data_IF_697587279844
#
_entry.id   IF_697587279844
#
_cell.length_a   1.000
_cell.length_b   1.000
_cell.length_c   1.000
_cell.angle_alpha   90.00
_cell.angle_beta   90.00
_cell.angle_gamma   90.00
#
_symmetry.space_group_name_H-M   'P 1'
#
loop_
_entity.id
_entity.type
_entity.pdbx_description
1 polymer ?
#
# COMPACT_ATOMS: atom_id res chain seq x y z
N UNK A 1 0.28 22.99 -57.62
CA UNK A 1 1.17 21.74 -57.24
C UNK A 1 2.42 22.01 -56.14
N UNK A 2 3.09 22.90 -56.19
CA UNK A 2 3.94 23.68 -55.28
C UNK A 2 3.08 23.27 -53.72
N UNK A 3 1.74 24.08 -54.12
CA UNK A 3 1.14 24.39 -52.27
C UNK A 3 0.75 22.81 -51.55
N UNK A 4 0.08 21.83 -52.21
CA UNK A 4 0.22 20.53 -51.99
C UNK A 4 1.53 19.99 -51.36
N UNK A 5 2.69 20.35 -52.52
CA UNK A 5 4.00 19.65 -51.92
C UNK A 5 4.67 20.34 -50.17
N UNK A 6 4.42 21.48 -49.95
CA UNK A 6 4.45 22.22 -48.65
C UNK A 6 3.85 21.92 -47.55
N UNK A 7 2.58 21.40 -47.79
CA UNK A 7 1.66 20.57 -46.92
C UNK A 7 2.29 19.44 -46.63
N UNK A 8 2.74 18.72 -47.47
CA UNK A 8 2.99 17.74 -47.30
C UNK A 8 4.61 17.15 -46.82
N UNK A 9 5.50 18.49 -47.00
CA UNK A 9 6.95 18.43 -46.16
C UNK A 9 6.61 18.65 -44.46
N UNK A 10 5.29 19.70 -44.11
CA UNK A 10 5.32 20.53 -43.23
C UNK A 10 4.48 18.73 -42.43
N UNK A 11 3.50 18.24 -43.14
CA UNK A 11 3.04 16.89 -42.26
C UNK A 11 4.53 16.05 -41.81
N UNK A 12 5.08 15.79 -42.91
CA UNK A 12 6.13 14.97 -42.71
C UNK A 12 7.37 15.28 -41.37
N UNK A 13 7.56 16.82 -41.77
CA UNK A 13 8.50 17.39 -40.62
C UNK A 13 7.26 16.91 -39.18
N UNK A 14 6.31 17.45 -38.94
CA UNK A 14 5.47 17.26 -37.69
C UNK A 14 4.84 16.36 -37.25
N UNK A 15 4.92 14.92 -37.89
CA UNK A 15 5.01 13.24 -37.74
C UNK A 15 6.60 13.36 -37.24
N UNK A 16 7.58 13.35 -38.00
CA UNK A 16 8.98 13.26 -37.58
C UNK A 16 9.00 13.82 -36.26
N UNK A 17 9.08 14.76 -35.58
CA UNK A 17 8.68 15.95 -34.72
C UNK A 17 8.07 15.39 -33.59
N UNK A 18 6.67 14.65 -33.61
CA UNK A 18 5.80 13.78 -33.18
C UNK A 18 6.91 12.43 -32.24
N UNK A 19 7.45 11.68 -33.34
CA UNK A 19 8.04 10.24 -33.67
C UNK A 19 9.07 10.55 -32.71
N UNK A 20 9.79 11.81 -32.82
CA UNK A 20 11.27 12.18 -32.07
C UNK A 20 10.48 12.35 -30.60
N UNK A 21 9.61 12.88 -30.35
CA UNK A 21 9.22 13.39 -28.93
C UNK A 21 8.26 11.96 -28.21
N UNK A 22 7.60 11.18 -28.92
CA UNK A 22 7.38 10.00 -28.73
C UNK A 22 8.40 8.51 -28.84
N UNK A 23 9.47 8.78 -29.45
CA UNK A 23 10.36 7.60 -28.88
C UNK A 23 11.47 8.46 -27.89
N UNK A 24 11.57 9.64 -27.31
CA UNK A 24 12.54 10.72 -26.49
C UNK A 24 11.63 10.22 -25.05
N UNK A 25 9.91 10.12 -24.83
CA UNK A 25 9.41 9.63 -23.61
C UNK A 25 9.46 8.51 -23.91
N UNK A 26 9.65 7.50 -24.80
CA UNK A 26 9.18 5.95 -24.55
C UNK A 26 11.44 5.87 -23.94
N UNK A 27 12.25 6.43 -24.88
CA UNK A 27 13.64 6.23 -24.14
C UNK A 27 13.23 6.78 -22.52
N UNK A 28 13.08 7.72 -21.97
CA UNK A 28 12.63 7.74 -21.07
C UNK A 28 11.99 6.98 -19.87
N UNK A 29 11.14 6.24 -20.43
CA UNK A 29 10.31 5.26 -19.93
C UNK A 29 10.77 4.12 -19.79
N UNK A 30 11.77 3.74 -21.07
CA UNK A 30 12.27 2.29 -21.34
C UNK A 30 13.83 2.30 -20.80
N UNK A 31 14.57 3.49 -20.59
CA UNK A 31 15.69 3.30 -19.99
C UNK A 31 15.63 3.84 -18.45
N UNK A 32 15.69 2.72 -17.90
CA UNK A 32 16.17 2.81 -16.54
C UNK A 32 16.61 3.84 -15.55
N UNK A 33 15.39 3.95 -14.48
CA UNK A 33 15.40 4.99 -13.37
C UNK A 33 16.83 4.34 -12.75
N UNK A 34 17.32 3.03 -13.06
CA UNK A 34 17.95 2.51 -12.14
C UNK A 34 19.59 2.89 -12.31
N UNK A 35 19.44 3.11 -13.42
CA UNK A 35 21.21 4.02 -13.99
C UNK A 35 21.23 5.13 -13.34
N UNK A 36 20.32 6.20 -12.75
CA UNK A 36 20.56 7.02 -12.39
C UNK A 36 20.90 6.73 -10.45
N UNK A 37 20.49 5.85 -10.17
CA UNK A 37 21.24 5.58 -8.84
C UNK A 37 20.79 4.52 -8.72
N UNK A 38 22.18 3.91 -7.59
CA UNK A 38 22.10 2.70 -7.04
C UNK A 38 22.06 2.17 -5.66
N UNK A 39 21.19 2.16 -5.31
CA UNK A 39 21.30 1.67 -3.27
C UNK A 39 21.90 0.01 -3.22
N UNK A 40 22.79 -0.19 -2.62
CA UNK A 40 23.53 -0.95 -2.24
C UNK A 40 23.35 -1.32 -0.47
N UNK A 41 22.65 -2.61 -0.01
CA UNK A 41 22.25 -3.04 1.54
C UNK A 41 23.26 -3.86 1.80
N UNK A 42 24.67 -3.42 2.60
CA UNK A 42 25.60 -4.94 3.29
C UNK A 42 26.10 -4.73 4.71
N UNK A 43 25.04 -5.64 5.30
CA UNK A 43 25.17 -5.58 6.27
C UNK A 43 24.67 -4.61 7.12
N UNK A 44 25.36 -3.87 8.20
CA UNK A 44 25.09 -2.74 8.64
C UNK A 44 24.87 -1.30 7.28
N UNK A 45 25.40 -1.13 6.70
CA UNK A 45 25.84 -0.27 5.34
C UNK A 45 25.06 -0.15 4.18
N UNK A 46 24.09 0.64 4.27
CA UNK A 46 23.59 1.24 3.34
C UNK A 46 24.02 2.53 2.35
N UNK A 47 24.57 2.00 1.22
CA UNK A 47 25.53 2.60 0.14
C UNK A 47 24.52 3.11 -0.88
N UNK A 48 24.20 4.41 -1.47
CA UNK A 48 23.30 5.16 -2.11
C UNK A 48 24.78 5.87 -3.12
N UNK A 49 25.04 4.94 -4.57
CA UNK A 49 25.52 5.85 -5.55
C UNK A 49 24.81 6.65 -6.69
N UNK A 50 24.32 7.90 -6.76
CA UNK A 50 23.86 8.65 -7.47
C UNK A 50 24.53 9.41 -8.38
N UNK A 51 23.72 9.80 -9.85
CA UNK A 51 24.46 10.45 -11.06
C UNK A 51 24.53 11.75 -10.84
N UNK A 52 23.03 12.04 -10.38
CA UNK A 52 22.46 13.42 -10.34
C UNK A 52 22.08 13.73 -8.49
N UNK A 53 21.30 14.58 -8.59
CA UNK A 53 21.28 14.79 -6.38
C UNK A 53 19.56 14.58 -6.22
N UNK A 54 19.62 13.22 -5.31
CA UNK A 54 18.38 12.41 -4.65
C UNK A 54 18.65 12.57 -3.49
N UNK A 55 17.90 12.89 -3.08
CA UNK A 55 17.45 12.72 -1.66
C UNK A 55 16.97 11.33 -0.87
N UNK A 56 17.38 10.87 0.18
CA UNK A 56 16.99 9.56 0.54
C UNK A 56 16.90 9.62 1.98
N UNK A 57 15.67 8.34 2.56
CA UNK A 57 15.37 8.34 3.86
C UNK A 57 15.67 6.82 4.12
N UNK A 58 16.23 6.35 5.34
CA UNK A 58 16.68 5.04 5.58
C UNK A 58 16.03 5.32 6.79
N UNK A 59 14.99 4.05 6.74
CA UNK A 59 14.12 3.80 8.16
C UNK A 59 14.79 2.51 8.31
N UNK A 60 14.76 2.25 9.69
CA UNK A 60 15.13 0.74 10.42
C UNK A 60 13.81 0.37 11.26
N UNK A 61 13.46 -0.70 11.19
CA UNK A 61 12.36 -0.88 11.50
C UNK A 61 12.42 -2.38 12.38
N UNK A 62 11.95 -2.50 13.70
CA UNK A 62 11.87 -3.72 14.73
C UNK A 62 10.42 -4.51 14.25
N UNK A 63 10.11 -5.08 13.78
CA UNK A 63 9.01 -5.69 14.21
C UNK A 63 8.41 -6.65 15.17
N UNK A 64 9.26 -6.75 16.24
CA UNK A 64 9.27 -7.48 17.21
C UNK A 64 9.43 -8.73 16.85
N UNK A 65 8.86 -10.34 17.82
CA UNK A 65 8.76 -11.18 16.96
C UNK A 65 7.96 -11.61 16.08
N UNK A 66 7.20 -11.02 15.46
CA UNK A 66 6.34 -11.34 14.36
C UNK A 66 6.55 -11.04 12.82
N UNK A 67 7.19 -12.00 12.10
CA UNK A 67 7.32 -11.95 10.72
C UNK A 67 7.05 -11.43 10.14
N UNK A 68 7.16 -10.42 8.63
CA UNK A 68 6.18 -10.05 7.56
C UNK A 68 5.51 -11.56 7.18
N UNK A 69 4.25 -11.50 6.48
CA UNK A 69 3.47 -12.70 6.03
C UNK A 69 4.77 -13.32 5.10
N UNK A 70 4.65 -14.61 4.80
CA UNK A 70 5.57 -15.01 3.66
C UNK A 70 4.25 -15.43 2.42
N UNK A 71 3.31 -14.94 2.27
CA UNK A 71 1.95 -15.11 1.40
C UNK A 71 1.16 -14.60 1.59
N UNK A 72 1.03 -13.53 0.94
CA UNK A 72 0.00 -12.27 0.35
C UNK A 72 -1.30 -12.16 -0.54
N UNK A 73 -2.21 -12.33 0.00
CA UNK A 73 -3.65 -12.37 -0.70
C UNK A 73 -3.95 -10.88 -1.32
N UNK A 74 -4.02 -11.31 -2.66
CA UNK A 74 -4.55 -9.93 -3.19
C UNK A 74 -6.30 -10.61 -3.47
N UNK A 75 -7.36 -9.89 -2.83
CA UNK A 75 -8.68 -10.56 -3.02
C UNK A 75 -9.48 -9.54 -4.40
N UNK A 76 -9.57 -9.98 -5.60
CA UNK A 76 -10.11 -9.70 -6.22
C UNK A 76 -10.95 -10.83 -7.27
N UNK A 77 -12.19 -10.51 -7.12
CA UNK A 77 -13.11 -11.12 -7.89
C UNK A 77 -14.39 -10.54 -8.70
N UNK A 78 -14.30 -10.39 -9.76
CA UNK A 78 -15.22 -10.09 -10.91
C UNK A 78 -16.44 -10.26 -11.06
N UNK A 79 -17.11 -11.44 -10.36
CA UNK A 79 -18.32 -12.20 -10.05
C UNK A 79 -19.25 -11.02 -8.66
N UNK A 80 -18.33 -10.67 -7.36
CA UNK A 80 -18.35 -10.17 -6.92
C UNK A 80 -18.63 -8.80 -6.69
N UNK A 81 -19.83 -7.70 -5.76
CA UNK A 81 -20.39 -6.42 -6.18
C UNK A 81 -19.14 -5.46 -5.20
N UNK A 82 -18.54 -4.32 -5.70
CA UNK A 82 -17.36 -3.78 -5.56
C UNK A 82 -18.78 -2.59 -4.98
N UNK A 83 -17.97 -1.61 -3.58
CA UNK A 83 -18.70 -0.38 -3.05
C UNK A 83 -17.34 0.10 -3.08
N UNK A 84 -17.11 0.92 -4.09
CA UNK A 84 -15.87 1.87 -3.89
C UNK A 84 -16.64 3.30 -4.25
N UNK A 85 -17.61 3.58 -3.52
CA UNK A 85 -18.08 4.97 -3.53
C UNK A 85 -17.09 6.13 -3.23
N UNK A 86 -17.22 7.00 -4.03
CA UNK A 86 -15.85 8.13 -3.81
C UNK A 86 -14.56 8.11 -3.48
N UNK A 87 -14.09 6.82 -3.35
CA UNK A 87 -12.76 5.88 -3.33
C UNK A 87 -12.20 6.07 -4.41
N UNK A 88 -12.66 5.77 -5.41
CA UNK A 88 -12.32 6.24 -6.87
C UNK A 88 -12.11 7.68 -7.23
N UNK A 89 -10.95 7.90 -6.98
CA UNK A 89 -10.38 9.50 -7.84
C UNK A 89 -10.17 9.16 -9.22
N UNK A 90 -10.61 10.22 -9.94
CA UNK A 90 -9.38 10.36 -11.32
C UNK A 90 -8.26 11.13 -11.03
N UNK A 91 -6.63 10.15 -11.01
CA UNK A 91 -5.87 11.20 -10.97
C UNK A 91 -5.75 11.49 -12.93
N UNK A 92 -6.04 12.64 -12.62
CA UNK A 92 -6.09 12.66 -14.57
C UNK A 92 -7.25 12.79 -15.12
N UNK A 93 -8.59 12.16 -14.65
CA UNK A 93 -9.62 11.83 -15.41
C UNK A 93 -9.89 10.61 -15.51
N UNK A 94 -8.58 9.69 -15.17
CA UNK A 94 -9.34 8.16 -15.14
C UNK A 94 -9.71 7.09 -13.96
N UNK A 95 -10.35 6.59 -14.10
CA UNK A 95 -10.87 5.63 -12.68
C UNK A 95 -9.72 4.87 -12.30
N UNK A 96 -9.50 4.06 -11.53
CA UNK A 96 -8.88 2.94 -10.67
C UNK A 96 -9.73 2.29 -10.99
N UNK A 97 -9.76 0.65 -11.67
CA UNK A 97 -10.62 0.25 -11.50
C UNK A 97 -10.28 -0.44 -9.94
N UNK A 98 -10.70 -1.89 -9.23
CA UNK A 98 -9.85 -2.35 -8.36
C UNK A 98 -9.16 -3.55 -8.87
N UNK A 99 -9.50 -4.07 -10.38
CA UNK A 99 -8.51 -4.82 -10.98
C UNK A 99 -7.24 -4.44 -11.56
N UNK A 100 -7.27 -3.73 -11.72
CA UNK A 100 -6.17 -2.64 -12.08
C UNK A 100 -4.94 -2.00 -10.97
N UNK A 101 -5.86 -1.54 -9.71
CA UNK A 101 -4.99 -1.36 -8.35
C UNK A 101 -4.67 -2.47 -8.52
N UNK A 102 -5.12 -3.94 -8.15
CA UNK A 102 -4.54 -5.31 -7.67
C UNK A 102 -3.84 -5.80 -8.20
N UNK A 103 -3.70 -5.30 -9.68
CA UNK A 103 -2.56 -6.21 -10.61
C UNK A 103 -1.31 -5.26 -10.50
N UNK A 104 -1.55 -3.80 -10.48
CA UNK A 104 -0.16 -2.67 -10.24
C UNK A 104 0.11 -3.14 -8.42
N UNK A 105 -0.73 -3.34 -7.73
CA UNK A 105 -0.27 -3.25 -6.33
C UNK A 105 0.81 -4.88 -5.99
N UNK A 106 0.15 -5.95 -7.13
CA UNK A 106 1.03 -7.46 -7.01
C UNK A 106 2.34 -7.30 -7.60
N UNK A 107 2.38 -6.32 -8.71
CA UNK A 107 3.78 -5.88 -9.24
C UNK A 107 4.87 -5.23 -8.47
N UNK A 108 4.08 -4.38 -7.50
CA UNK A 108 5.05 -3.03 -6.80
C UNK A 108 5.41 -4.47 -5.22
N UNK A 109 4.62 -5.30 -4.87
CA UNK A 109 4.91 -6.21 -4.00
C UNK A 109 6.17 -7.41 -4.47
N UNK A 110 5.96 -8.08 -5.64
CA UNK A 110 6.72 -8.73 -6.19
C UNK A 110 8.34 -8.25 -6.37
N UNK A 111 8.39 -6.76 -7.18
CA UNK A 111 9.48 -5.99 -6.86
C UNK A 111 10.03 -5.90 -5.71
N UNK A 112 9.14 -5.90 -4.77
CA UNK A 112 10.02 -6.14 -3.40
C UNK A 112 10.16 -7.25 -2.58
N UNK A 113 10.01 -8.26 -3.28
CA UNK A 113 10.11 -9.77 -3.26
C UNK A 113 9.18 -10.10 -1.64
N UNK A 114 7.98 -9.61 -2.17
CA UNK A 114 7.01 -10.60 -1.33
C UNK A 114 5.73 -11.14 -2.37
N UNK A 115 6.08 -12.65 -1.85
CA UNK A 115 5.11 -13.28 -2.41
C UNK A 115 3.52 -12.63 -2.76
N UNK A 116 2.68 -13.13 -3.59
CA UNK A 116 1.47 -12.69 -4.37
C UNK A 116 0.65 -13.62 -4.64
N UNK A 117 -0.57 -13.75 -4.34
CA UNK A 117 -1.87 -14.59 -5.12
C UNK A 117 -3.00 -13.75 -4.94
N UNK A 118 -3.19 -14.00 -6.00
CA UNK A 118 -4.73 -13.40 -5.93
C UNK A 118 -6.51 -14.81 -6.19
N UNK A 119 -6.68 -14.16 -5.17
CA UNK A 119 -8.02 -14.78 -5.22
C UNK A 119 -9.51 -14.20 -5.24
N UNK A 120 -10.28 -15.14 -5.84
CA UNK A 120 -11.58 -14.92 -5.61
C UNK A 120 -12.28 -15.21 -4.02
N UNK A 121 -13.59 -14.77 -4.05
CA UNK A 121 -14.30 -15.15 -2.94
C UNK A 121 -14.24 -16.60 -2.56
N UNK A 122 -14.57 -17.38 -3.41
CA UNK A 122 -14.64 -19.33 -2.97
C UNK A 122 -13.28 -19.68 -2.71
N UNK A 123 -12.01 -19.06 -3.39
CA UNK A 123 -10.65 -19.26 -2.66
C UNK A 123 -10.10 -18.87 -1.46
N UNK A 124 -10.77 -17.74 -1.18
CA UNK A 124 -10.36 -16.75 0.45
C UNK A 124 -11.23 -17.80 1.08
N UNK A 125 -12.09 -18.59 1.07
CA UNK A 125 -13.40 -18.84 2.17
C UNK A 125 -12.50 -20.36 2.44
N UNK A 126 -12.11 -20.79 1.29
CA UNK A 126 -10.88 -22.02 1.40
C UNK A 126 -9.71 -21.87 2.32
N UNK A 127 -9.03 -20.60 1.80
CA UNK A 127 -7.84 -20.57 2.32
C UNK A 127 -8.17 -19.80 3.79
N UNK A 128 -8.80 -19.36 4.46
CA UNK A 128 -9.34 -19.09 5.74
C UNK A 128 -9.40 -20.88 6.25
N UNK A 129 -10.84 -21.10 5.95
CA UNK A 129 -11.03 -22.00 6.73
C UNK A 129 -10.01 -23.42 6.77
N UNK A 130 -8.95 -23.51 6.16
CA UNK A 130 -7.82 -24.39 5.44
C UNK A 130 -6.63 -23.88 6.91
N UNK A 131 -6.75 -22.53 6.91
CA UNK A 131 -5.53 -21.44 7.66
C UNK A 131 -6.20 -22.06 9.28
N UNK A 132 -7.14 -21.84 9.55
CA UNK A 132 -8.10 -21.75 10.99
C UNK A 132 -7.89 -23.33 11.47
N UNK A 133 -8.17 -24.55 10.05
CA UNK A 133 -8.51 -25.99 10.81
C UNK A 133 -6.34 -26.12 11.08
N UNK A 134 -5.94 -25.56 10.26
CA UNK A 134 -4.33 -26.50 10.84
C UNK A 134 -3.92 -24.87 11.58
N UNK A 135 -3.95 -23.77 12.39
CA UNK A 135 -4.31 -23.33 13.29
C UNK A 135 -2.85 -22.29 12.87
N UNK A 136 -2.84 -22.13 11.42
CA UNK A 136 -1.24 -21.27 10.89
C UNK A 136 -2.39 -20.08 9.67
N UNK A 137 -2.75 -19.26 10.87
CA UNK A 137 -3.72 -17.74 10.68
C UNK A 137 -2.34 -16.80 10.25
N UNK A 138 -1.32 -16.90 9.20
CA UNK A 138 -0.04 -16.00 9.14
C UNK A 138 -0.29 -15.31 8.08
N UNK A 139 -1.43 -15.59 7.76
CA UNK A 139 -1.57 -15.11 5.56
C UNK A 139 -2.17 -13.47 6.04
N UNK A 140 -1.64 -12.65 4.88
CA UNK A 140 -2.33 -11.24 5.01
C UNK A 140 -3.24 -10.94 3.71
N UNK A 141 -3.99 -10.77 3.67
CA UNK A 141 -4.93 -10.54 2.72
C UNK A 141 -5.24 -9.21 2.20
N UNK A 142 -5.20 -8.56 1.00
CA UNK A 142 -5.24 -7.26 1.25
C UNK A 142 -6.96 -7.38 0.35
N UNK A 143 -7.84 -6.23 0.73
CA UNK A 143 -8.69 -5.98 0.54
C UNK A 143 -9.29 -4.71 0.03
N UNK A 144 -9.36 -4.17 -1.76
CA UNK A 144 -9.62 -2.56 -1.84
C UNK A 144 -11.55 -2.21 -2.44
N UNK A 145 -12.11 -3.49 -2.31
CA UNK A 145 -13.24 -3.65 -2.85
C UNK A 145 -14.51 -2.41 -2.16
N UNK A 146 -13.96 -2.08 -1.43
CA UNK A 146 -14.91 -1.15 -0.28
C UNK A 146 -16.45 -2.06 0.03
N UNK A 147 -16.73 -3.69 0.12
CA UNK A 147 -17.30 -4.58 0.35
C UNK A 147 -16.47 -6.01 0.68
N UNK A 148 -16.74 -6.73 1.83
CA UNK A 148 -16.43 -8.14 2.94
C UNK A 148 -17.80 -9.28 1.28
N UNK A 149 -16.95 -10.00 0.89
CA UNK A 149 -17.24 -11.23 0.19
C UNK A 149 -18.30 -12.11 1.23
N UNK A 150 -19.49 -12.36 0.99
CA UNK A 150 -20.68 -12.85 1.30
C UNK A 150 -20.24 -14.84 2.10
N UNK A 151 -19.19 -15.10 1.47
CA UNK A 151 -18.50 -16.26 1.72
C UNK A 151 -17.67 -16.40 2.75
N UNK A 152 -17.31 -15.31 3.35
CA UNK A 152 -16.50 -14.88 4.36
C UNK A 152 -17.38 -14.03 5.37
N UNK A 153 -18.27 -13.25 5.44
CA UNK A 153 -18.55 -12.36 6.08
C UNK A 153 -20.27 -11.61 5.92
N UNK A 154 -20.88 -12.20 6.81
CA UNK A 154 -22.81 -11.56 6.89
C UNK A 154 -23.07 -10.61 7.92
N UNK A 155 -22.05 -9.91 8.33
CA UNK A 155 -21.99 -9.01 9.15
C UNK A 155 -22.29 -9.76 10.82
N UNK A 156 -21.92 -11.04 11.46
CA UNK A 156 -22.11 -11.69 12.55
C UNK A 156 -20.56 -11.97 13.02
N UNK A 157 -20.69 -11.60 14.29
CA UNK A 157 -19.21 -11.68 15.40
C UNK A 157 -18.29 -13.02 15.00
N UNK A 158 -19.52 -14.21 14.42
CA UNK A 158 -19.02 -15.58 14.70
C UNK A 158 -18.57 -15.90 12.71
N UNK A 159 -18.07 -14.75 12.37
CA UNK A 159 -18.03 -14.76 10.59
C UNK A 159 -16.83 -15.51 10.46
N UNK A 160 -16.63 -16.34 9.49
CA UNK A 160 -14.83 -16.94 8.97
C UNK A 160 -13.84 -15.78 9.20
N UNK A 161 -14.06 -14.79 8.78
CA UNK A 161 -12.86 -13.90 8.71
C UNK A 161 -12.62 -13.42 9.96
N UNK A 162 -13.59 -13.13 10.71
CA UNK A 162 -13.52 -12.71 12.04
C UNK A 162 -12.43 -13.70 12.56
N UNK A 163 -13.41 -14.42 12.86
CA UNK A 163 -12.14 -15.80 13.59
C UNK A 163 -10.99 -15.93 13.20
N UNK A 164 -10.75 -15.94 11.77
CA UNK A 164 -9.63 -16.33 11.40
C UNK A 164 -8.06 -14.68 11.34
N UNK A 165 -9.36 -13.68 11.53
CA UNK A 165 -8.30 -12.79 12.72
C UNK A 165 -7.88 -12.79 13.81
N UNK A 166 -8.85 -13.19 14.38
CA UNK A 166 -8.38 -13.69 16.01
C UNK A 166 -7.60 -14.78 16.33
N UNK A 167 -7.00 -15.42 14.76
CA UNK A 167 -6.13 -16.75 15.12
C UNK A 167 -4.94 -16.13 14.39
N UNK A 168 -4.55 -14.69 14.26
CA UNK A 168 -3.22 -14.09 13.78
C UNK A 168 -3.36 -13.82 12.03
N UNK A 169 -4.73 -13.73 11.53
CA UNK A 169 -5.07 -13.14 10.40
C UNK A 169 -4.75 -11.49 10.55
N UNK A 170 -4.41 -11.23 8.70
CA UNK A 170 -3.79 -9.53 8.57
C UNK A 170 -4.79 -9.01 7.41
N UNK A 171 -5.79 -8.30 7.76
CA UNK A 171 -6.16 -7.52 6.84
C UNK A 171 -5.56 -6.21 6.60
N UNK A 172 -5.24 -5.98 5.07
CA UNK A 172 -5.26 -4.57 4.96
C UNK A 172 -6.12 -3.99 4.20
N UNK A 173 -7.10 -2.80 4.20
CA UNK A 173 -8.54 -2.30 3.83
C UNK A 173 -8.60 -1.45 3.58
N UNK A 174 -8.40 -0.82 1.87
CA UNK A 174 -8.61 0.26 1.39
C UNK A 174 -9.51 0.36 0.74
N UNK A 175 -10.76 1.13 1.33
CA UNK A 175 -12.09 1.44 0.54
C UNK A 175 -13.06 2.53 1.58
N UNK A 176 -13.74 1.97 1.71
CA UNK A 176 -14.75 2.30 3.08
C UNK A 176 -14.87 2.16 3.94
N UNK A 177 -15.77 2.48 4.99
CA UNK A 177 -15.80 2.02 6.36
C UNK A 177 -16.07 0.16 6.39
N UNK A 178 -14.71 -0.13 6.98
CA UNK A 178 -14.51 -1.37 7.32
C UNK A 178 -15.89 -2.20 7.52
N UNK A 179 -16.54 -3.55 6.57
CA UNK A 179 -17.24 -4.41 7.08
C UNK A 179 -18.57 -4.19 7.42
N UNK A 180 -18.70 -2.37 6.72
CA UNK A 180 -20.30 -2.25 6.24
C UNK A 180 -20.88 -2.48 5.40
N UNK A 181 -19.96 -3.19 4.10
CA UNK A 181 -20.94 -3.50 3.26
C UNK A 181 -20.65 -5.04 2.90
N UNK A 182 -21.36 -6.03 2.29
CA UNK A 182 -21.23 -7.19 1.98
C UNK A 182 -21.81 -7.21 0.22
N UNK A 183 -20.26 -7.95 -0.19
CA UNK A 183 -20.88 -7.87 -1.69
C UNK A 183 -21.34 -9.30 -1.71
N UNK A 184 -22.03 -10.38 -2.78
CA UNK A 184 -22.61 -11.53 -3.33
C UNK A 184 -22.32 -11.76 -4.83
N UNK A 185 -22.26 -12.64 -5.46
CA UNK A 185 -22.25 -13.03 -6.56
C UNK A 185 -23.23 -12.50 -7.27
N UNK A 186 -23.25 -12.15 -8.46
CA UNK A 186 -23.87 -11.18 -9.26
C UNK A 186 -23.84 -9.54 -9.56
N UNK A 187 -22.94 -9.17 -8.49
CA UNK A 187 -22.38 -7.88 -8.41
C UNK A 187 -23.19 -6.88 -7.16
N UNK A 188 -24.41 -7.87 -6.26
CA UNK A 188 -24.55 -7.32 -5.43
C UNK A 188 -23.97 -6.80 -4.40
N UNK A 189 -24.92 -5.93 -3.85
CA UNK A 189 -24.01 -5.31 -2.21
C UNK A 189 -25.27 -5.00 -1.35
N UNK A 190 -24.84 -5.12 -0.54
CA UNK A 190 -26.11 -5.01 0.55
C UNK A 190 -25.51 -4.24 2.16
N UNK A 191 -25.91 -2.95 2.17
CA UNK A 191 -24.98 -2.13 3.55
C UNK A 191 -25.96 -2.36 4.97
N UNK A 192 -25.10 -2.67 5.47
CA UNK A 192 -25.44 -3.30 7.01
C UNK A 192 -25.30 -2.83 8.12
N UNK A 193 -24.55 -1.23 7.73
CA UNK A 193 -24.71 0.02 8.61
C UNK A 193 -23.01 -0.27 8.97
N UNK A 194 -23.06 0.88 9.49
CA UNK A 194 -21.39 1.81 9.65
C UNK A 194 -20.88 1.09 11.28
N UNK A 195 -22.13 0.95 11.76
CA UNK A 195 -21.56 0.33 13.48
C UNK A 195 -20.95 -0.96 13.28
N UNK A 196 -21.24 -1.79 12.09
CA UNK A 196 -20.06 -2.82 12.01
C UNK A 196 -18.67 -3.16 11.73
N UNK A 197 -18.19 -2.16 11.37
CA UNK A 197 -16.65 -1.72 11.62
C UNK A 197 -16.51 -2.08 12.93
N UNK A 198 -17.02 -1.77 14.69
CA UNK A 198 -16.57 -2.49 15.56
C UNK A 198 -16.56 -3.87 16.03
N UNK A 199 -16.98 -4.88 14.87
CA UNK A 199 -16.25 -6.45 14.40
C UNK A 199 -15.20 -6.45 14.13
N UNK A 200 -14.51 -5.30 14.14
CA UNK A 200 -13.18 -5.62 13.45
C UNK A 200 -12.14 -4.71 14.25
N UNK A 201 -12.50 -3.46 14.53
CA UNK A 201 -11.97 -2.23 15.37
C UNK A 201 -12.14 -2.35 16.58
N UNK A 202 -12.76 -3.39 16.87
CA UNK A 202 -13.18 -3.15 18.36
C UNK A 202 -14.31 -2.11 19.20
N UNK A 203 -14.34 -0.81 18.19
CA UNK A 203 -15.31 -0.07 18.16
C UNK A 203 -15.68 0.92 17.26
N UNK A 204 -16.64 1.75 17.38
CA UNK A 204 -17.34 2.58 16.00
C UNK A 204 -16.45 3.78 16.01
N UNK A 205 -14.98 3.86 15.26
CA UNK A 205 -14.01 4.92 15.44
C UNK A 205 -13.50 5.34 14.00
N UNK A 206 -14.04 4.85 13.22
CA UNK A 206 -13.83 5.41 11.83
C UNK A 206 -14.82 6.35 11.15
N UNK A 207 -14.16 7.50 11.01
CA UNK A 207 -14.81 8.48 10.36
C UNK A 207 -15.06 8.85 8.97
N UNK A 208 -16.18 8.85 8.10
CA UNK A 208 -16.36 8.87 7.11
C UNK A 208 -16.18 10.50 6.58
N UNK A 209 -15.68 11.35 7.08
CA UNK A 209 -15.28 12.78 7.19
C UNK A 209 -14.20 12.57 5.89
N UNK A 210 -14.17 13.65 5.17
CA UNK A 210 -13.08 14.29 4.50
C UNK A 210 -11.94 15.05 5.34
N UNK A 211 -11.10 14.92 5.20
CA UNK A 211 -10.05 15.09 5.72
C UNK A 211 -9.11 15.74 4.89
N UNK A 212 -8.46 16.63 4.91
CA UNK A 212 -7.12 17.64 4.09
C UNK A 212 -5.95 17.05 4.70
N UNK A 213 -4.63 16.89 4.12
CA UNK A 213 -3.17 16.98 4.67
C UNK A 213 -3.47 16.25 5.53
N UNK A 214 -2.09 14.78 5.32
CA UNK A 214 -1.26 14.31 6.19
C UNK A 214 -0.05 15.08 7.15
N UNK A 215 -0.25 15.12 7.63
CA UNK A 215 1.28 15.45 9.44
C UNK A 215 1.91 13.73 9.44
N UNK A 216 3.40 13.71 9.06
CA UNK A 216 3.82 12.81 9.27
C UNK A 216 3.73 12.53 10.33
N UNK A 217 3.34 11.46 11.63
CA UNK A 217 3.72 10.99 12.56
C UNK A 217 5.01 9.68 12.76
N UNK A 218 5.48 9.64 13.97
CA UNK A 218 6.68 8.44 14.49
C UNK A 218 5.58 7.12 13.49
N UNK A 219 4.71 6.74 13.77
CA UNK A 219 3.95 5.59 13.22
C UNK A 219 4.31 5.74 11.57
N UNK A 220 3.97 6.70 10.94
CA UNK A 220 4.51 7.00 9.37
C UNK A 220 5.82 6.74 9.02
N UNK A 221 6.84 6.90 9.79
CA UNK A 221 7.58 6.45 9.56
C UNK A 221 8.28 4.79 10.07
N UNK A 222 7.68 4.32 11.30
CA UNK A 222 7.55 2.92 11.23
C UNK A 222 6.86 2.51 10.03
N UNK A 223 6.13 2.34 9.49
CA UNK A 223 5.39 1.93 8.31
C UNK A 223 6.19 2.57 6.87
N UNK A 224 7.23 3.45 6.91
CA UNK A 224 7.79 4.09 5.85
C UNK A 224 7.02 4.56 4.79
N UNK A 225 5.73 5.14 5.25
CA UNK A 225 5.52 6.18 4.11
C UNK A 225 5.28 7.10 3.83
N UNK A 226 5.02 6.64 2.58
CA UNK A 226 4.89 8.40 1.77
C UNK A 226 4.31 9.54 2.09
N UNK A 227 2.92 9.45 2.88
CA UNK A 227 1.54 10.19 3.21
C UNK A 227 1.65 10.98 2.08
N UNK A 228 1.83 10.37 0.55
CA UNK A 228 1.90 11.67 -0.55
C UNK A 228 0.30 11.87 -0.69
N UNK A 229 -0.87 11.02 -0.05
CA UNK A 229 -2.28 11.31 -0.57
C UNK A 229 -2.41 12.63 0.08
N UNK A 230 -3.52 13.47 -0.97
CA UNK A 230 -3.90 13.98 -0.70
C UNK A 230 -5.59 14.08 -0.21
N UNK A 231 -5.50 13.73 1.13
CA UNK A 231 -6.96 13.83 1.66
C UNK A 231 -7.43 11.96 1.81
N UNK A 232 -8.28 12.07 3.21
CA UNK A 232 -8.42 11.09 3.22
C UNK A 232 -10.56 10.86 3.42
N UNK A 233 -10.93 9.87 2.86
CA UNK A 233 -12.41 10.16 2.90
C UNK A 233 -12.82 9.46 4.42
N UNK A 234 -11.86 8.38 4.76
CA UNK A 234 -11.84 7.81 5.72
C UNK A 234 -11.04 7.25 6.62
N UNK A 235 -10.83 7.79 8.09
CA UNK A 235 -9.78 8.19 9.22
C UNK A 235 -10.15 7.22 10.31
N UNK A 236 -9.38 6.42 10.91
CA UNK A 236 -9.73 5.96 12.69
C UNK A 236 -9.01 6.51 13.39
N UNK A 237 -10.14 6.78 14.27
CA UNK A 237 -9.84 7.40 15.38
C UNK A 237 -8.74 6.28 16.25
N UNK A 238 -7.82 6.56 16.72
CA UNK A 238 -6.64 5.52 17.58
C UNK A 238 -7.02 5.42 18.94
N UNK A 239 -7.90 6.62 19.30
CA UNK A 239 -7.52 6.75 20.78
C UNK A 239 -9.47 5.82 21.39
N UNK A 240 -9.89 5.43 20.55
CA UNK A 240 -11.15 4.48 20.44
C UNK A 240 -10.41 2.83 20.26
N UNK A 241 -9.62 2.96 20.38
CA UNK A 241 -8.93 1.20 19.72
C UNK A 241 -8.61 0.80 21.10
N UNK A 242 -8.53 -0.56 21.19
CA UNK A 242 -7.06 -0.88 22.27
C UNK A 242 -6.07 -1.07 21.87
N UNK A 243 -5.71 -1.68 21.30
CA UNK A 243 -4.22 -1.76 20.20
C UNK A 243 -4.39 -0.87 18.87
N UNK A 244 -3.72 0.17 19.07
CA UNK A 244 -3.66 0.34 17.62
C UNK A 244 -2.26 1.28 17.50
N UNK A 245 -1.58 1.41 16.51
CA UNK A 245 -0.32 2.54 15.58
C UNK A 245 -1.07 3.60 14.18
N UNK A 246 -1.37 4.15 14.88
CA UNK A 246 -1.59 5.59 13.86
C UNK A 246 -0.36 6.00 13.02
N UNK A 247 -0.42 5.74 11.59
CA UNK A 247 0.88 5.98 10.76
C UNK A 247 0.26 7.65 10.44
N UNK A 248 -0.43 8.11 10.47
CA UNK A 248 -0.46 9.15 9.23
C UNK A 248 -1.94 10.33 10.30
N UNK A 249 -2.06 11.12 10.62
CA UNK A 249 -2.99 12.10 10.57
C UNK A 249 -3.92 12.92 9.79
N UNK A 250 -5.17 12.84 10.15
CA UNK A 250 -5.78 14.41 8.99
C UNK A 250 -5.58 15.76 10.03
N UNK A 251 -5.99 15.67 10.83
CA UNK A 251 -6.84 16.52 11.68
C UNK A 251 -6.32 17.00 13.09
N UNK A 252 -5.02 15.56 13.61
CA UNK A 252 -4.70 15.28 14.35
C UNK A 252 -5.25 14.44 15.70
N UNK A 253 -6.58 14.42 15.19
CA UNK A 253 -7.04 13.03 15.99
C UNK A 253 -7.04 12.17 15.31
N UNK A 254 -7.70 11.95 13.77
CA UNK A 254 -8.37 10.67 12.94
C UNK A 254 -6.60 10.37 12.51
N UNK A 255 -6.74 9.32 12.31
CA UNK A 255 -5.58 8.86 11.04
C UNK A 255 -5.65 7.94 10.22
N UNK A 256 -5.47 8.75 9.10
CA UNK A 256 -5.97 8.09 7.85
C UNK A 256 -5.11 7.14 7.55
N UNK A 257 -3.64 6.53 8.10
CA UNK A 257 -3.61 5.25 8.27
C UNK A 257 -2.80 4.77 9.06
N UNK A 258 -3.97 3.31 9.69
CA UNK A 258 -3.73 2.86 10.82
C UNK A 258 -4.24 1.37 11.24
N UNK A 259 -3.30 0.98 11.95
CA UNK A 259 -2.81 -0.72 12.34
C UNK A 259 -3.49 -0.52 13.72
N UNK A 260 -4.82 -1.76 13.56
CA UNK A 260 -5.33 -1.79 14.84
C UNK A 260 -5.32 -3.62 15.36
N UNK A 261 -5.17 -4.12 16.79
CA UNK A 261 -4.84 -4.86 16.66
C UNK A 261 -6.35 -5.57 17.02
N UNK A 262 -6.34 -7.06 16.51
CA UNK A 262 -7.88 -7.76 16.61
C UNK A 262 -7.29 -9.22 17.27
N UNK A 263 -7.74 -9.96 18.13
CA UNK A 263 -7.51 -10.92 19.34
C UNK A 263 -5.79 -10.77 18.69
N UNK A 264 -5.11 -12.16 18.00
CA UNK A 264 -4.17 -12.59 17.42
C UNK A 264 -3.36 -11.73 16.40
N UNK A 265 -4.38 -11.48 15.57
CA UNK A 265 -3.77 -10.22 14.03
C UNK A 265 -4.36 -8.76 13.85
N UNK A 266 -4.70 -8.64 12.51
CA UNK A 266 -4.59 -7.04 13.18
C UNK A 266 -5.14 -6.51 11.49
N UNK A 267 -5.67 -5.41 11.97
CA UNK A 267 -6.89 -4.79 10.54
C UNK A 267 -5.82 -3.64 10.49
N UNK A 268 -4.98 -3.57 8.88
CA UNK A 268 -5.00 -2.39 9.35
C UNK A 268 -6.00 -1.47 7.77
N UNK A 269 -6.00 0.28 8.18
CA UNK A 269 -7.06 0.18 7.67
C UNK A 269 -6.31 2.09 6.62
N UNK A 270 -6.29 1.71 5.41
CA UNK A 270 -5.87 2.86 4.55
C UNK A 270 -6.95 3.88 3.89
N UNK A 271 -7.60 4.82 4.33
CA UNK A 271 -8.29 5.55 4.37
C UNK A 271 -8.12 6.64 3.01
N UNK A 272 -7.37 6.59 2.39
CA UNK A 272 -7.13 7.34 1.59
C UNK A 272 -7.76 6.95 0.01
N UNK A 273 -7.81 7.80 -1.12
CA UNK A 273 -8.35 7.87 -2.21
C UNK A 273 -7.49 6.79 -2.78
N UNK A 274 -8.03 5.68 -3.41
CA UNK A 274 -7.88 4.99 -4.40
C UNK A 274 -6.96 5.49 -5.49
N UNK A 275 -5.08 6.03 -5.34
CA UNK A 275 -4.63 6.43 -6.33
C UNK A 275 -3.23 5.69 -6.10
N UNK A 276 -2.27 6.38 -7.21
CA UNK A 276 -1.03 5.37 -7.35
C UNK A 276 -0.32 5.78 -5.79
N UNK A 277 -0.55 6.89 -5.18
CA UNK A 277 0.53 7.30 -3.69
C UNK A 277 -0.17 6.20 -3.18
N UNK A 278 -1.45 6.16 -2.24
CA UNK A 278 -2.04 4.90 -1.66
C UNK A 278 -1.64 3.67 -1.94
N UNK A 279 -1.50 3.08 -3.43
CA UNK A 279 -1.13 1.88 -3.66
C UNK A 279 0.71 2.02 -3.50
N UNK A 280 1.41 2.97 -3.10
CA UNK A 280 3.11 2.79 -2.73
C UNK A 280 2.60 2.21 -1.37
N UNK A 281 2.05 3.39 -0.45
CA UNK A 281 1.86 2.36 0.80
C UNK A 281 1.32 1.61 1.40
N UNK A 282 0.08 1.00 0.46
CA UNK A 282 0.10 -0.11 0.75
C UNK A 282 0.87 -1.59 0.72
N UNK A 283 1.44 -1.36 -0.71
CA UNK A 283 2.53 -2.44 -0.94
C UNK A 283 3.86 -2.13 0.20
N UNK A 284 4.33 -0.77 1.07
CA UNK A 284 4.95 -0.35 1.67
C UNK A 284 4.71 -1.20 3.21
N UNK A 285 3.82 -0.90 3.78
CA UNK A 285 2.90 -1.46 4.92
C UNK A 285 3.10 -3.18 4.95
N UNK A 286 2.81 -3.55 3.61
CA UNK A 286 1.96 -4.88 3.29
C UNK A 286 3.46 -5.57 3.28
N UNK A 287 4.51 -5.23 2.69
CA UNK A 287 5.58 -5.90 2.53
C UNK A 287 6.38 -5.73 3.55
N UNK A 288 6.99 -4.79 4.04
CA UNK A 288 7.55 -4.16 5.43
C UNK A 288 7.07 -5.44 6.60
N UNK A 289 5.95 -5.77 6.56
CA UNK A 289 4.62 -6.69 7.85
C UNK A 289 4.42 -5.98 9.14
N UNK A 290 4.72 -4.27 8.80
CA UNK A 290 4.56 -3.66 9.89
C UNK A 290 3.61 -3.67 10.76
N UNK A 291 3.55 -4.00 12.10
CA UNK A 291 2.54 -3.98 13.11
C UNK A 291 2.52 -2.84 14.21
N UNK A 292 1.38 -3.18 15.39
CA UNK A 292 0.89 -2.29 16.44
C UNK A 292 2.03 -2.30 16.99
N UNK A 293 2.89 -3.38 17.47
CA UNK A 293 4.96 -3.52 17.99
C UNK A 293 5.55 -3.37 17.12
N UNK A 294 5.14 -3.25 16.11
CA UNK A 294 6.52 -2.38 15.79
C UNK A 294 7.11 -1.21 15.87
N UNK A 295 8.60 -0.81 16.25
CA UNK A 295 9.17 0.10 16.67
C UNK A 295 10.26 0.55 15.86
N UNK A 296 9.85 1.63 15.34
CA UNK A 296 10.92 3.25 14.68
C UNK A 296 12.47 2.23 15.43
N UNK A 297 13.56 2.20 14.81
CA UNK A 297 15.10 2.13 15.47
C UNK A 297 15.88 3.00 15.29
N UNK A 298 15.61 3.54 13.90
CA UNK A 298 16.47 4.47 13.80
C UNK A 298 16.16 5.48 12.11
N UNK A 299 15.62 6.34 11.85
CA UNK A 299 15.58 6.75 11.15
C UNK A 299 16.80 8.30 10.14
N UNK A 300 17.60 8.01 9.42
CA UNK A 300 18.69 8.45 8.72
C UNK A 300 17.83 9.43 7.46
N UNK A 301 18.00 10.58 7.53
CA UNK A 301 17.78 11.67 6.18
C UNK A 301 18.47 12.20 5.59
N UNK A 302 18.87 12.46 4.44
CA UNK A 302 19.97 12.94 3.53
C UNK A 302 19.94 12.96 2.35
N UNK A 303 20.95 13.06 1.96
CA UNK A 303 20.83 13.74 0.16
C UNK A 303 22.37 13.81 -0.27
N UNK A 304 22.58 12.98 -1.45
CA UNK A 304 23.63 12.60 -2.06
C UNK A 304 23.65 13.19 -3.73
N UNK A 305 24.85 13.92 -4.30
CA UNK A 305 25.06 14.45 -5.32
C UNK A 305 26.10 13.95 -6.22
N UNK A 306 25.87 13.38 -7.00
CA UNK A 306 27.22 12.99 -8.24
C UNK A 306 28.33 12.32 -7.47
N UNK A 307 27.83 11.27 -6.60
CA UNK A 307 28.51 10.51 -5.57
C UNK A 307 28.55 9.34 -5.29
N UNK A 308 28.72 8.80 -4.30
CA UNK A 308 28.53 7.87 -2.89
C UNK A 308 28.77 8.51 -1.58
N UNK A 309 27.08 7.90 -1.19
CA UNK A 309 27.11 8.34 0.83
C UNK A 309 27.07 6.75 1.21
N UNK A 310 27.79 6.37 2.12
CA UNK A 310 27.46 5.35 2.99
C UNK A 310 26.81 5.58 4.49
N UNK A 311 25.61 5.28 4.52
CA UNK A 311 25.46 5.39 6.23
C UNK A 311 25.17 4.03 6.90
N UNK A 312 25.96 4.29 8.05
CA UNK A 312 26.01 2.69 8.80
C UNK A 312 24.57 3.09 10.02
N UNK A 313 23.53 2.06 9.93
CA UNK A 313 22.68 1.94 10.36
C UNK A 313 22.82 1.04 11.96
N UNK A 314 22.27 1.52 12.97
CA UNK A 314 22.22 0.58 14.03
C UNK A 314 21.45 -0.40 14.85
N UNK A 315 21.46 -1.28 13.69
CA UNK A 315 20.71 -2.19 13.45
C UNK A 315 21.27 -3.92 13.42
N UNK A 316 20.68 -4.84 14.39
CA UNK A 316 20.89 -5.78 13.94
C UNK A 316 20.51 -6.54 12.88
N UNK A 317 20.65 -8.00 12.68
CA UNK A 317 20.04 -9.18 11.53
C UNK A 317 18.81 -9.36 11.87
N UNK A 318 18.04 -8.99 12.80
CA UNK A 318 16.20 -8.85 12.91
C UNK A 318 15.47 -7.75 12.13
N UNK A 319 16.37 -6.48 11.90
CA UNK A 319 15.66 -5.22 11.58
C UNK A 319 15.11 -5.47 9.89
N UNK A 320 14.57 -4.77 10.07
CA UNK A 320 13.76 -4.48 8.32
C UNK A 320 14.24 -3.06 7.91
N UNK A 321 14.90 -2.97 7.01
CA UNK A 321 16.00 -1.93 6.49
C UNK A 321 14.68 -1.33 5.11
N UNK A 322 14.80 -0.30 5.08
CA UNK A 322 13.98 0.30 3.89
C UNK A 322 14.69 1.53 3.33
N UNK A 323 15.37 1.80 2.02
CA UNK A 323 15.46 3.13 1.56
C UNK A 323 14.76 3.87 0.48
N UNK A 324 14.58 4.76 1.05
CA UNK A 324 13.81 5.80 -0.14
C UNK A 324 14.30 6.67 -0.87
N UNK A 325 14.26 6.56 -1.69
CA UNK A 325 15.07 8.05 -2.79
C UNK A 325 14.34 8.76 -3.50
N UNK A 326 14.66 9.74 -3.73
CA UNK A 326 13.61 10.90 -4.10
C UNK A 326 14.14 11.93 -5.52
N UNK A 327 13.73 11.74 -6.43
CA UNK A 327 14.41 12.25 -7.67
C UNK A 327 13.77 13.84 -8.22
N UNK A 328 14.49 14.85 -7.70
CA UNK A 328 13.62 16.18 -8.82
C UNK A 328 12.25 15.84 -8.63
N UNK A 329 11.37 16.22 -7.31
CA UNK A 329 10.77 16.28 -7.13
C UNK A 329 9.25 15.15 -8.07
N UNK A 330 9.58 13.59 -8.37
CA UNK A 330 9.49 12.90 -8.54
C UNK A 330 10.05 11.74 -7.36
N UNK A 331 8.56 10.63 -6.59
CA UNK A 331 8.60 9.75 -6.06
C UNK A 331 9.23 8.87 -6.50
N UNK A 332 10.32 8.12 -6.27
CA UNK A 332 10.94 7.09 -6.43
C UNK A 332 11.03 5.81 -5.20
N UNK A 333 9.96 4.79 -4.61
CA UNK A 333 10.02 4.08 -3.37
C UNK A 333 10.86 2.76 -3.81
N UNK A 334 12.37 2.34 -3.55
CA UNK A 334 12.89 1.10 -3.46
C UNK A 334 12.43 0.33 -2.28
N UNK A 335 11.90 -0.24 -2.17
CA UNK A 335 11.81 -0.74 -0.93
C UNK A 335 12.83 -2.35 -1.42
N UNK A 336 13.84 -2.43 -0.90
CA UNK A 336 14.42 -3.40 -0.71
C UNK A 336 14.16 -3.90 1.15
N UNK A 337 13.68 -4.53 1.24
CA UNK A 337 13.51 -4.97 2.53
C UNK A 337 14.54 -6.05 2.43
N UNK A 338 15.76 -5.78 2.66
CA UNK A 338 16.65 -6.48 3.21
C UNK A 338 16.58 -7.27 4.19
N UNK A 339 16.20 -8.65 4.54
CA UNK A 339 16.17 -8.77 5.80
C UNK A 339 17.86 -9.72 5.26
N UNK A 340 18.75 -8.88 6.43
CA UNK A 340 20.10 -9.33 6.64
C UNK A 340 19.80 -10.89 6.93
N UNK A 341 20.42 -11.85 6.26
CA UNK A 341 20.44 -13.44 6.71
C UNK A 341 21.75 -13.65 7.49
#
# INVERSE_FOLDING_TARGET
EVRDMNDRRLLIATALIVAVIIAGEAYIYCNDWDDMYNVEVSGKDVSIRADSSVIYDIVAIDNGSKVPSSRVVLYYDSDQGEKLDGTRHATGGTYLSQEYYISQLGIQLKNRGTATETMDADRLRIMMESAISSGRCDQSVVMVSGAIPDTVYSGDGSDLILRWLDMGGRIYWAGGIIGQYVSSSGGTVENLGSDRQSLFLGAVCQNPETTYGLSETEGGWRASLCLAGNGTRYAVDPTMTGSSLAMGYTDGRYSSACLVGHGSGTVCVLGGVLSNDQRYDMAQIVSAGVTDESVLVEHIHGSVTRSTVTETIAVDSSKNIMVYTYLGGYFTVYGRSASLR
#
